data_IF_567266889081
#
_entry.id   IF_567266889081
#
_cell.length_a   1.000
_cell.length_b   1.000
_cell.length_c   1.000
_cell.angle_alpha   90.00
_cell.angle_beta   90.00
_cell.angle_gamma   90.00
#
_symmetry.space_group_name_H-M   'P 1'
#
loop_
_entity.id
_entity.type
_entity.pdbx_description
1 polymer ?
#
# COMPACT_ATOMS: atom_id res chain seq x y z
N UNK A 1 -32.79 12.73 -35.92
CA UNK A 1 -32.42 11.37 -35.68
C UNK A 1 -31.44 11.67 -34.53
N UNK A 2 -31.58 10.99 -33.04
CA UNK A 2 -30.96 10.90 -32.05
C UNK A 2 -31.04 10.09 -31.05
N UNK A 3 -32.23 9.30 -31.43
CA UNK A 3 -32.57 8.09 -30.19
C UNK A 3 -31.25 6.70 -30.29
N UNK A 4 -31.11 6.75 -31.53
CA UNK A 4 -30.36 5.43 -31.63
C UNK A 4 -28.59 5.34 -31.13
N UNK A 5 -27.88 6.50 -31.48
CA UNK A 5 -26.55 6.92 -31.51
C UNK A 5 -26.56 7.14 -29.85
N UNK A 6 -27.57 7.30 -29.07
CA UNK A 6 -27.05 7.16 -27.75
C UNK A 6 -27.38 5.59 -27.06
N UNK A 7 -28.57 4.99 -27.91
CA UNK A 7 -28.23 3.81 -26.84
C UNK A 7 -26.97 2.85 -27.19
N UNK A 8 -26.44 2.74 -28.64
CA UNK A 8 -25.59 2.52 -28.75
C UNK A 8 -24.20 3.21 -28.00
N UNK A 9 -23.86 4.12 -27.99
CA UNK A 9 -22.86 4.87 -27.24
C UNK A 9 -23.03 4.42 -25.73
N UNK A 10 -24.01 3.91 -25.50
CA UNK A 10 -24.44 3.78 -23.85
C UNK A 10 -24.19 1.90 -23.60
N UNK A 11 -24.46 1.51 -24.60
CA UNK A 11 -24.31 -0.27 -25.03
C UNK A 11 -22.77 0.02 -25.08
N UNK A 12 -21.86 0.48 -25.50
CA UNK A 12 -20.53 0.75 -25.65
C UNK A 12 -19.80 0.90 -24.96
N UNK A 13 -19.92 2.05 -23.75
CA UNK A 13 -19.18 2.39 -22.47
C UNK A 13 -19.56 1.40 -21.64
N UNK A 14 -21.05 0.49 -21.26
CA UNK A 14 -20.81 -0.45 -20.32
C UNK A 14 -20.02 -1.81 -21.32
N UNK A 15 -20.25 -1.97 -22.16
CA UNK A 15 -19.37 -2.85 -22.68
C UNK A 15 -17.52 -3.15 -22.10
N UNK A 16 -17.00 -1.54 -21.91
CA UNK A 16 -15.90 -1.53 -21.67
C UNK A 16 -15.45 -1.00 -20.52
N UNK A 17 -16.36 -0.52 -19.85
CA UNK A 17 -16.03 -0.48 -18.25
C UNK A 17 -16.34 -2.08 -17.70
N UNK A 18 -17.31 -2.67 -18.10
CA UNK A 18 -17.65 -4.23 -17.76
C UNK A 18 -16.34 -5.25 -18.43
N UNK A 19 -15.68 -4.93 -19.50
CA UNK A 19 -14.43 -5.39 -19.93
C UNK A 19 -13.11 -4.91 -18.88
N UNK A 20 -12.87 -3.58 -18.81
CA UNK A 20 -11.84 -3.06 -18.06
C UNK A 20 -12.24 -3.43 -16.62
N UNK A 21 -12.90 -3.75 -15.93
CA UNK A 21 -13.39 -4.46 -14.36
C UNK A 21 -13.11 -5.64 -14.51
N UNK A 22 -13.26 -6.78 -15.29
CA UNK A 22 -13.12 -8.05 -15.22
C UNK A 22 -11.52 -8.32 -15.51
N UNK A 23 -11.24 -7.48 -16.71
CA UNK A 23 -9.52 -7.58 -16.33
C UNK A 23 -8.92 -6.98 -15.19
N UNK A 24 -9.09 -5.98 -14.41
CA UNK A 24 -8.18 -5.36 -13.22
C UNK A 24 -8.99 -6.51 -12.19
N UNK A 25 -10.00 -7.28 -11.95
CA UNK A 25 -10.07 -8.57 -11.09
C UNK A 25 -9.85 -9.46 -11.38
N UNK A 26 -9.76 -9.84 -12.82
CA UNK A 26 -8.06 -11.60 -13.02
C UNK A 26 -7.19 -10.91 -12.65
N UNK A 27 -6.54 -9.44 -12.87
CA UNK A 27 -5.07 -9.09 -12.67
C UNK A 27 -4.97 -8.84 -10.97
N UNK A 28 -5.93 -8.65 -10.27
CA UNK A 28 -5.88 -8.92 -9.23
C UNK A 28 -5.72 -10.11 -8.06
N UNK A 29 -6.90 -11.09 -8.78
CA UNK A 29 -6.70 -12.13 -8.48
C UNK A 29 -5.60 -12.90 -8.48
N UNK A 30 -4.80 -12.74 -9.85
CA UNK A 30 -3.48 -13.52 -10.26
C UNK A 30 -2.39 -13.20 -9.07
N UNK A 31 -2.74 -11.55 -9.05
CA UNK A 31 -1.27 -10.93 -7.98
C UNK A 31 -1.59 -11.23 -6.83
N UNK A 32 -2.71 -11.48 -6.01
CA UNK A 32 -2.88 -12.20 -4.00
C UNK A 32 -2.97 -13.87 -4.62
N UNK A 33 -2.62 -14.22 -5.27
CA UNK A 33 -2.86 -15.77 -5.42
C UNK A 33 -0.91 -15.66 -5.28
N UNK A 34 -0.33 -15.09 -6.27
CA UNK A 34 0.79 -15.36 -6.54
C UNK A 34 1.70 -14.87 -4.82
N UNK A 35 1.12 -13.76 -4.71
CA UNK A 35 1.85 -13.31 -2.95
C UNK A 35 1.08 -14.06 -2.04
N UNK A 36 0.44 -14.41 -2.39
CA UNK A 36 0.56 -15.58 -1.13
C UNK A 36 0.78 -17.19 -1.09
N UNK A 37 0.93 -17.50 -2.48
CA UNK A 37 1.92 -18.79 -2.44
C UNK A 37 3.56 -18.53 -2.28
N UNK A 38 4.19 -17.43 -2.53
CA UNK A 38 5.40 -17.16 -2.25
C UNK A 38 6.06 -16.90 -1.18
N UNK A 39 5.47 -16.00 0.15
CA UNK A 39 5.39 -15.67 1.19
C UNK A 39 4.45 -15.96 2.86
N UNK A 40 4.91 -15.87 3.91
CA UNK A 40 3.90 -16.70 4.74
C UNK A 40 2.82 -15.40 4.92
N UNK A 41 1.79 -15.38 5.84
CA UNK A 41 0.83 -14.27 5.70
C UNK A 41 1.08 -14.30 7.30
N UNK A 42 1.29 -13.40 8.11
CA UNK A 42 1.70 -13.15 9.37
C UNK A 42 0.26 -12.63 10.04
N UNK A 43 0.44 -13.30 11.20
CA UNK A 43 -0.60 -12.38 12.18
C UNK A 43 -0.43 -11.06 12.62
N UNK A 44 -1.46 -10.11 12.65
CA UNK A 44 -0.75 -8.87 13.14
C UNK A 44 0.19 -8.38 14.10
N UNK A 45 0.33 -9.56 15.21
CA UNK A 45 1.36 -9.94 16.17
C UNK A 45 2.70 -10.15 15.84
N UNK A 46 2.73 -11.06 14.45
CA UNK A 46 3.69 -11.36 14.47
C UNK A 46 4.59 -10.55 13.41
N UNK A 47 3.69 -9.77 12.91
CA UNK A 47 3.88 -8.53 11.85
C UNK A 47 4.46 -7.49 12.89
N UNK A 48 4.11 -6.96 13.91
CA UNK A 48 4.40 -6.12 14.74
C UNK A 48 6.16 -6.74 15.45
N UNK A 49 5.97 -7.74 15.77
CA UNK A 49 7.36 -8.87 16.51
C UNK A 49 8.34 -8.94 14.89
N UNK A 50 7.66 -8.72 13.99
CA UNK A 50 8.93 -9.00 12.72
C UNK A 50 9.44 -7.14 13.04
N UNK A 51 8.80 -6.38 13.03
CA UNK A 51 9.45 -5.22 12.89
C UNK A 51 10.18 -4.44 13.77
N UNK A 52 9.86 -4.97 15.29
CA UNK A 52 9.93 -4.29 16.48
C UNK A 52 11.12 -4.21 16.18
N UNK A 53 12.36 -4.45 15.71
CA UNK A 53 13.74 -4.60 15.65
C UNK A 53 14.10 -2.92 14.89
N UNK A 54 13.13 -2.53 13.63
CA UNK A 54 13.65 -0.98 13.34
C UNK A 54 12.68 -0.26 13.86
N UNK A 55 11.14 -0.76 14.40
CA UNK A 55 10.10 0.44 14.61
C UNK A 55 9.41 0.11 16.07
N UNK A 56 9.18 1.13 16.57
CA UNK A 56 7.68 1.20 17.92
C UNK A 56 6.54 0.13 17.68
N UNK A 57 6.16 -0.76 18.55
CA UNK A 57 4.76 -1.26 18.11
C UNK A 57 3.85 -0.33 17.78
N UNK A 58 3.48 0.86 18.57
CA UNK A 58 2.71 1.64 18.02
C UNK A 58 2.37 2.21 16.57
N UNK A 59 3.25 2.08 15.73
CA UNK A 59 3.93 2.55 14.64
C UNK A 59 3.64 1.13 13.75
N UNK A 60 4.33 0.42 14.62
CA UNK A 60 3.77 -1.25 13.25
C UNK A 60 2.42 -1.12 13.53
N UNK A 61 1.95 -1.15 14.36
CA UNK A 61 0.53 -1.20 14.57
C UNK A 61 -0.37 -0.46 13.55
N UNK A 62 0.10 0.63 13.88
CA UNK A 62 -0.30 2.36 12.80
C UNK A 62 -0.58 1.38 11.82
N UNK A 63 0.49 0.94 10.93
CA UNK A 63 0.68 0.83 9.46
C UNK A 63 0.23 -0.32 8.84
N UNK A 64 0.25 -1.56 10.02
CA UNK A 64 -0.59 -2.81 9.94
C UNK A 64 -1.96 -2.39 9.66
N UNK A 65 -3.09 -1.16 10.28
CA UNK A 65 -4.05 -1.00 9.73
C UNK A 65 -4.17 -0.50 8.70
N UNK A 66 -3.29 0.32 8.33
CA UNK A 66 -3.46 1.50 7.18
C UNK A 66 -3.36 0.70 5.68
N UNK A 67 -2.37 -0.78 6.01
CA UNK A 67 -2.11 -1.75 5.07
C UNK A 67 -3.76 -2.68 4.83
N UNK A 68 -4.61 -2.64 5.20
CA UNK A 68 -5.89 -3.47 5.80
C UNK A 68 -6.94 -3.24 4.46
N UNK A 69 -6.45 -2.13 4.00
CA UNK A 69 -7.41 -1.80 3.13
C UNK A 69 -6.93 -2.58 1.51
N UNK A 70 -5.44 -2.43 1.31
CA UNK A 70 -5.26 -3.13 0.12
C UNK A 70 -4.71 -5.17 0.31
N UNK A 71 -4.59 -5.50 1.58
CA UNK A 71 -4.55 -7.32 1.69
C UNK A 71 -5.88 -7.72 2.00
N UNK A 72 -7.02 -6.86 2.89
CA UNK A 72 -8.27 -8.02 2.70
C UNK A 72 -9.39 -7.66 1.92
N UNK A 73 -10.05 -9.02 1.72
CA UNK A 73 -9.90 -9.96 3.29
C UNK A 73 -9.24 -11.76 3.06
N UNK A 74 -7.74 -11.18 1.92
CA UNK A 74 -7.11 -12.62 1.32
C UNK A 74 -5.90 -12.36 1.63
N UNK A 75 -5.24 -11.65 2.04
CA UNK A 75 -4.00 -11.63 2.79
C UNK A 75 -4.04 -11.52 4.02
N UNK A 76 -2.57 -11.26 4.42
CA UNK A 76 -2.36 -9.84 5.46
C UNK A 76 -1.08 -9.57 4.93
N UNK A 77 -0.68 -8.42 5.23
CA UNK A 77 0.54 -7.85 4.96
C UNK A 77 1.57 -7.87 5.29
N UNK A 78 3.02 -8.19 4.78
CA UNK A 78 4.09 -8.99 5.52
C UNK A 78 4.75 -7.81 5.22
N UNK A 79 6.04 -7.61 6.38
CA UNK A 79 6.63 -6.54 6.51
C UNK A 79 7.83 -6.14 5.53
N UNK A 80 7.90 -7.21 4.15
CA UNK A 80 9.32 -7.38 3.26
C UNK A 80 8.43 -7.52 1.72
N UNK A 81 6.76 -7.24 1.80
CA UNK A 81 6.20 -6.98 0.64
C UNK A 81 6.79 -5.87 -0.35
N UNK A 82 7.30 -5.52 -1.48
CA UNK A 82 7.05 -4.71 -2.71
C UNK A 82 5.53 -4.32 -2.59
N UNK A 83 5.43 -2.50 -1.84
CA UNK A 83 4.20 -1.79 -1.78
C UNK A 83 4.02 -1.08 -3.30
N UNK A 84 4.63 -1.29 -4.14
CA UNK A 84 4.65 -0.63 -5.31
C UNK A 84 4.55 -2.26 -6.45
N UNK A 85 5.08 -3.19 -6.11
CA UNK A 85 4.79 -3.71 -7.48
C UNK A 85 4.32 -5.56 -7.19
N UNK A 86 3.41 -5.43 -5.79
CA UNK A 86 3.07 -6.60 -5.44
C UNK A 86 2.20 -6.80 -5.70
N UNK A 87 1.26 -5.66 -5.07
CA UNK A 87 -0.16 -5.91 -5.06
C UNK A 87 -0.60 -4.44 -6.01
N UNK A 88 -2.23 -3.92 -7.17
CA UNK A 88 -1.82 -3.01 -7.71
C UNK A 88 -2.42 -1.79 -6.62
N UNK A 89 -1.40 -1.37 -5.85
CA UNK A 89 -1.43 -0.60 -5.18
C UNK A 89 -1.16 1.10 -5.97
N UNK A 90 -1.90 2.29 -5.47
CA UNK A 90 -1.83 3.43 -5.95
C UNK A 90 -0.02 3.83 -6.05
N UNK A 91 0.77 4.21 -6.77
CA UNK A 91 2.18 4.40 -6.53
C UNK A 91 2.79 5.44 -6.06
N UNK A 92 1.34 6.20 -5.60
CA UNK A 92 1.69 8.02 -4.65
C UNK A 92 1.30 7.68 -3.64
N UNK A 93 0.40 6.02 -2.95
CA UNK A 93 0.01 5.63 -1.75
C UNK A 93 1.59 5.96 -0.72
N UNK A 94 2.46 5.46 -1.14
CA UNK A 94 3.75 5.51 0.17
C UNK A 94 3.76 7.04 0.71
N UNK A 95 3.75 7.92 -0.66
CA UNK A 95 3.35 9.48 0.09
C UNK A 95 2.54 9.75 1.08
N UNK A 96 1.50 9.74 1.08
CA UNK A 96 0.44 9.78 1.65
C UNK A 96 0.12 8.90 2.95
N UNK A 97 0.99 7.69 2.86
CA UNK A 97 1.32 7.44 4.40
C UNK A 97 2.52 7.84 5.11
N UNK A 98 3.63 8.41 3.84
CA UNK A 98 4.35 9.58 4.71
C UNK A 98 3.94 11.05 5.41
N UNK A 99 2.85 11.31 4.83
CA UNK A 99 1.96 13.04 4.96
C UNK A 99 1.19 12.52 6.20
N UNK A 100 0.36 10.74 6.64
CA UNK A 100 -0.21 10.67 7.55
C UNK A 100 0.51 10.60 8.94
N UNK A 101 1.64 9.96 8.31
CA UNK A 101 2.55 9.40 9.71
C UNK A 101 2.99 10.98 10.17
N UNK A 102 3.79 12.01 9.25
CA UNK A 102 4.00 13.03 9.98
C UNK A 102 2.76 14.32 10.87
N UNK A 103 1.90 14.02 10.50
CA UNK A 103 0.23 14.33 11.12
C UNK A 103 0.19 13.31 12.11
N UNK A 104 0.74 12.56 12.48
CA UNK A 104 0.83 11.50 13.72
C UNK A 104 1.30 12.14 14.65
N UNK A 105 2.84 12.66 14.30
CA UNK A 105 3.82 13.02 14.83
C UNK A 105 4.23 14.19 15.16
N UNK A 106 3.44 15.38 14.80
CA UNK A 106 3.35 16.62 14.25
C UNK A 106 4.95 17.28 13.94
N UNK A 107 5.15 16.32 12.38
CA UNK A 107 6.31 16.83 11.61
C UNK A 107 5.76 17.13 10.45
N UNK A 108 6.83 17.90 9.75
CA UNK A 108 6.32 18.32 8.80
C UNK A 108 6.91 17.75 7.52
N UNK A 109 6.14 17.46 6.43
CA UNK A 109 7.03 16.44 5.12
C UNK A 109 8.33 17.01 4.49
N UNK A 110 8.33 18.23 4.68
CA UNK A 110 9.29 18.87 3.94
C UNK A 110 10.74 19.03 4.79
N UNK A 111 10.70 18.85 6.22
CA UNK A 111 11.89 18.72 6.88
C UNK A 111 12.27 17.44 6.91
N UNK A 112 11.93 15.91 6.44
CA UNK A 112 12.09 14.93 6.20
C UNK A 112 13.38 14.98 4.93
N UNK A 113 14.77 14.04 5.03
CA UNK A 113 15.21 13.77 4.14
C UNK A 113 14.77 12.90 2.74
N UNK A 114 15.62 12.93 2.13
CA UNK A 114 14.48 12.17 0.55
C UNK A 114 14.65 10.88 0.52
N UNK A 115 13.56 10.08 0.27
CA UNK A 115 13.67 8.45 0.62
C UNK A 115 15.05 8.01 -0.35
N UNK A 116 16.12 7.20 0.20
CA UNK A 116 17.29 6.63 -0.26
C UNK A 116 16.57 5.73 -1.38
N UNK A 117 17.19 6.34 -2.69
CA UNK A 117 16.93 5.28 -3.99
C UNK A 117 17.05 3.90 -4.07
N UNK A 118 18.54 3.30 -3.32
CA UNK A 118 18.56 2.18 -2.98
C UNK A 118 17.61 1.49 -2.31
N UNK A 119 16.79 1.52 -1.68
CA UNK A 119 16.00 0.86 -1.22
C UNK A 119 14.69 0.47 -1.68
N UNK A 120 14.33 -0.58 -2.13
CA UNK A 120 12.62 -0.93 -2.00
C UNK A 120 11.87 -0.21 -1.16
N UNK A 121 10.76 0.03 -1.55
CA UNK A 121 9.65 0.14 -0.93
C UNK A 121 8.73 -0.08 -0.11
N UNK A 122 9.10 -1.22 0.79
CA UNK A 122 8.77 -1.99 1.69
C UNK A 122 7.98 -1.73 3.35
N UNK A 123 7.30 -2.20 3.60
CA UNK A 123 6.83 -1.52 5.07
C UNK A 123 8.18 -1.25 5.72
N UNK A 124 8.87 -2.02 6.39
CA UNK A 124 9.83 -2.30 7.14
C UNK A 124 11.04 -1.25 6.64
N UNK A 125 11.20 -1.16 5.32
CA UNK A 125 12.41 0.06 5.25
C UNK A 125 11.34 1.71 4.96
N UNK A 126 10.45 1.68 4.80
CA UNK A 126 9.20 2.87 4.80
C UNK A 126 9.18 3.29 6.15
N UNK A 127 9.11 2.21 7.25
CA UNK A 127 8.90 2.45 8.58
C UNK A 127 10.11 2.77 9.26
N UNK A 128 11.13 1.97 9.24
CA UNK A 128 12.44 2.10 9.64
C UNK A 128 13.30 3.49 9.27
N UNK A 129 13.05 4.16 7.69
CA UNK A 129 13.32 5.10 7.49
C UNK A 129 12.85 6.07 8.42
N UNK A 130 11.23 6.45 8.71
CA UNK A 130 10.43 7.18 8.97
C UNK A 130 10.87 7.59 11.07
N UNK A 131 10.93 6.95 11.18
CA UNK A 131 11.20 6.38 12.98
C UNK A 131 12.87 7.08 12.78
N UNK A 132 13.70 6.83 11.72
CA UNK A 132 15.00 7.34 12.10
C UNK A 132 15.03 8.72 11.85
N UNK A 133 13.75 9.08 10.55
CA UNK A 133 13.83 11.11 10.42
C UNK A 133 13.32 11.29 11.62
N UNK A 134 12.24 10.76 12.44
CA UNK A 134 11.50 11.22 13.89
C UNK A 134 12.45 11.55 14.92
N UNK A 135 13.53 10.48 14.98
CA UNK A 135 14.52 10.89 16.05
C UNK A 135 14.76 12.15 15.71
N UNK A 136 15.73 12.03 14.31
CA UNK A 136 16.65 12.98 14.28
C UNK A 136 16.20 14.50 14.39
N UNK A 137 14.70 14.34 14.06
CA UNK A 137 13.87 15.59 14.19
C UNK A 137 13.26 16.04 15.20
N UNK A 138 13.72 15.48 16.15
CA UNK A 138 12.87 15.55 17.75
C UNK A 138 14.09 15.43 17.97
N UNK A 139 15.06 15.46 18.22
CA UNK A 139 16.60 15.34 18.99
C UNK A 139 16.80 16.80 19.09
#
# INVERSE_FOLDING_TARGET
MSGGAWLLAGGALVTWFGASYLICKRKWERAVSLLRDRRANPSRDDFVAMLAPEVGSATALWFWKELQVYYRPRLSPHPDDDLTGDLPIDPDEPDDWVRDYCRLHGLKVHDLAQWPEALAVTPRNLLGWLEKERSRLTE
#
